data_IF_233412152956
#
_entry.id   IF_233412152956
#
_cell.length_a   1.000
_cell.length_b   1.000
_cell.length_c   1.000
_cell.angle_alpha   90.00
_cell.angle_beta   90.00
_cell.angle_gamma   90.00
#
_symmetry.space_group_name_H-M   'P 1'
#
loop_
_entity.id
_entity.type
_entity.pdbx_description
1 polymer ?
#
# COMPACT_ATOMS: atom_id res chain seq x y z
N UNK A 1 -13.38 -8.48 -39.57
CA UNK A 1 -14.54 -9.02 -38.57
C UNK A 1 -14.73 -8.35 -37.35
N UNK A 2 -16.00 -8.36 -36.91
CA UNK A 2 -16.24 -7.82 -35.06
C UNK A 2 -16.03 -9.09 -34.52
N UNK A 3 -15.04 -8.69 -34.00
CA UNK A 3 -14.30 -9.60 -32.89
C UNK A 3 -15.21 -10.03 -31.64
N UNK A 4 -15.79 -11.48 -31.58
CA UNK A 4 -16.39 -11.74 -30.38
C UNK A 4 -15.41 -11.78 -29.16
N UNK A 5 -15.98 -10.73 -28.33
CA UNK A 5 -14.99 -10.14 -27.43
C UNK A 5 -15.11 -11.44 -26.20
N UNK A 6 -16.67 -11.67 -25.63
CA UNK A 6 -16.65 -13.44 -25.21
C UNK A 6 -16.10 -14.43 -25.57
N UNK A 7 -15.87 -14.61 -27.06
CA UNK A 7 -15.01 -15.54 -27.77
C UNK A 7 -13.74 -15.83 -27.16
N UNK A 8 -12.95 -14.63 -27.21
CA UNK A 8 -11.50 -14.27 -27.08
C UNK A 8 -11.31 -14.53 -25.39
N UNK A 9 -11.70 -13.60 -24.53
CA UNK A 9 -12.15 -13.85 -22.78
C UNK A 9 -12.21 -15.37 -22.75
N UNK A 10 -13.07 -16.78 -22.97
CA UNK A 10 -13.06 -17.85 -23.25
C UNK A 10 -12.09 -18.41 -23.61
N UNK A 11 -11.68 -18.48 -24.82
CA UNK A 11 -10.30 -18.82 -25.16
C UNK A 11 -8.92 -18.65 -23.71
N UNK A 12 -8.66 -17.18 -23.56
CA UNK A 12 -7.72 -16.52 -22.65
C UNK A 12 -7.96 -17.74 -21.65
N UNK A 13 -9.37 -17.41 -20.84
CA UNK A 13 -9.37 -18.61 -19.63
C UNK A 13 -9.47 -20.21 -19.57
N UNK A 14 -9.82 -21.07 -21.21
CA UNK A 14 -9.33 -21.80 -21.06
C UNK A 14 -8.21 -22.91 -21.03
N UNK A 15 -6.93 -21.41 -21.59
CA UNK A 15 -6.00 -21.08 -21.45
C UNK A 15 -5.01 -21.55 -20.08
N UNK A 16 -5.72 -20.43 -18.74
CA UNK A 16 -5.37 -20.41 -18.11
C UNK A 16 -5.51 -21.30 -16.97
N UNK A 17 -6.81 -22.20 -17.21
CA UNK A 17 -6.96 -23.00 -16.49
C UNK A 17 -6.40 -24.34 -16.77
N UNK A 18 -5.80 -25.00 -18.17
CA UNK A 18 -4.90 -25.01 -18.23
C UNK A 18 -3.65 -25.60 -17.24
N UNK A 19 -2.72 -24.54 -16.58
CA UNK A 19 -2.26 -24.11 -16.10
C UNK A 19 -2.30 -24.50 -14.73
N UNK A 20 -1.66 -25.80 -14.36
CA UNK A 20 -1.82 -26.72 -12.73
C UNK A 20 -0.92 -25.71 -12.24
N UNK A 21 -0.20 -24.65 -11.78
CA UNK A 21 0.45 -23.84 -11.13
C UNK A 21 1.73 -23.00 -12.06
N UNK A 22 2.25 -21.70 -11.57
CA UNK A 22 2.77 -20.70 -11.97
C UNK A 22 3.81 -20.38 -11.31
N UNK A 23 5.47 -20.15 -11.76
CA UNK A 23 6.81 -19.37 -11.41
C UNK A 23 5.72 -17.75 -11.20
N UNK A 24 6.50 -16.92 -10.33
CA UNK A 24 6.25 -15.71 -10.78
C UNK A 24 5.96 -15.20 -11.70
N UNK A 25 7.36 -15.45 -12.85
CA UNK A 25 7.67 -14.97 -14.11
C UNK A 25 6.40 -15.37 -15.22
N UNK A 26 5.96 -16.29 -15.19
CA UNK A 26 4.40 -17.50 -15.72
C UNK A 26 3.44 -16.33 -15.38
N UNK A 27 3.29 -16.10 -13.90
CA UNK A 27 1.97 -15.50 -13.34
C UNK A 27 1.99 -13.35 -14.31
N UNK A 28 3.05 -13.43 -13.94
CA UNK A 28 3.14 -11.93 -14.47
C UNK A 28 3.34 -11.88 -15.97
N UNK A 29 3.50 -12.79 -16.56
CA UNK A 29 3.68 -12.66 -18.12
C UNK A 29 1.95 -12.74 -18.38
N UNK A 30 1.30 -13.99 -17.64
CA UNK A 30 -0.12 -13.86 -17.95
C UNK A 30 -0.95 -12.79 -17.06
N UNK A 31 -0.79 -12.39 -16.18
CA UNK A 31 -1.70 -11.11 -15.93
C UNK A 31 -1.41 -9.98 -16.80
N UNK A 32 -0.30 -9.56 -17.52
CA UNK A 32 -0.29 -8.94 -18.31
C UNK A 32 -0.85 -8.82 -20.04
N UNK A 33 -0.74 -10.24 -20.26
CA UNK A 33 -1.94 -10.63 -21.35
C UNK A 33 -3.31 -10.30 -21.09
N UNK A 34 -3.61 -10.38 -19.90
CA UNK A 34 -5.28 -10.25 -19.40
C UNK A 34 -5.52 -8.81 -19.71
N UNK A 35 -4.42 -7.92 -18.83
CA UNK A 35 -4.94 -6.99 -18.92
C UNK A 35 -4.90 -5.60 -20.14
N UNK A 36 -3.74 -6.44 -21.05
CA UNK A 36 -3.97 -6.17 -22.44
C UNK A 36 -5.32 -6.69 -23.45
N UNK A 37 -5.61 -7.80 -23.09
CA UNK A 37 -7.15 -8.32 -23.50
C UNK A 37 -8.27 -7.54 -22.83
N UNK A 38 -8.37 -7.02 -21.77
CA UNK A 38 -9.49 -6.26 -20.94
C UNK A 38 -9.54 -4.98 -21.40
N UNK A 39 -8.33 -4.35 -21.86
CA UNK A 39 -8.39 -3.35 -22.39
C UNK A 39 -9.05 -3.05 -23.54
N UNK A 40 -8.54 -3.69 -24.43
CA UNK A 40 -9.33 -4.15 -25.55
C UNK A 40 -10.54 -4.34 -26.03
N UNK A 41 -11.13 -5.32 -24.80
CA UNK A 41 -12.59 -6.36 -25.00
C UNK A 41 -13.10 -5.04 -24.08
N UNK A 42 -13.05 -3.92 -23.26
CA UNK A 42 -14.23 -2.81 -22.54
C UNK A 42 -13.84 -1.88 -23.51
N UNK A 43 -12.73 -1.76 -24.23
CA UNK A 43 -12.72 -0.61 -25.53
C UNK A 43 -13.57 -1.06 -26.73
N UNK A 44 -13.76 -2.10 -26.79
CA UNK A 44 -14.84 -2.21 -27.72
C UNK A 44 -16.46 -2.51 -27.52
N UNK A 45 -16.75 -3.03 -26.06
CA UNK A 45 -18.02 -2.48 -25.59
C UNK A 45 -18.29 -1.57 -25.60
N UNK A 46 -17.60 -0.31 -25.33
CA UNK A 46 -18.10 0.91 -24.77
C UNK A 46 -18.56 1.61 -26.22
N UNK A 47 -17.52 1.47 -27.18
CA UNK A 47 -17.96 1.72 -28.97
C UNK A 47 -19.18 1.40 -29.36
N UNK A 48 -18.97 0.45 -29.27
CA UNK A 48 -20.36 -0.31 -29.98
C UNK A 48 -21.70 -0.10 -29.14
N UNK A 49 -21.94 0.77 -30.26
CA UNK A 49 -23.83 1.12 -29.69
C UNK A 49 -24.94 0.07 -29.79
N UNK A 50 -24.51 -0.69 -30.67
CA UNK A 50 -25.43 -1.66 -30.95
C UNK A 50 -25.18 -3.28 -29.74
N UNK A 51 -24.22 -3.12 -28.98
CA UNK A 51 -23.85 -4.30 -27.80
C UNK A 51 -24.32 -3.42 -26.98
N UNK A 52 -24.92 -2.36 -26.57
CA UNK A 52 -26.19 -2.05 -25.77
C UNK A 52 -27.39 -2.40 -25.96
N UNK A 53 -27.70 -2.58 -26.79
CA UNK A 53 -28.96 -3.12 -27.30
C UNK A 53 -28.43 -4.72 -26.60
N UNK A 54 -27.17 -5.72 -26.56
CA UNK A 54 -27.58 -6.86 -26.14
C UNK A 54 -26.55 -7.02 -24.78
N UNK A 55 -27.53 -7.05 -23.86
CA UNK A 55 -27.17 -6.84 -22.41
C UNK A 55 -26.45 -8.27 -22.32
N UNK A 56 -26.77 -9.39 -22.55
CA UNK A 56 -26.17 -10.56 -22.51
C UNK A 56 -24.69 -10.49 -22.92
N UNK A 57 -23.83 -10.05 -23.69
CA UNK A 57 -22.74 -10.40 -24.31
C UNK A 57 -21.83 -9.34 -23.17
N UNK A 58 -22.35 -8.10 -22.90
CA UNK A 58 -21.78 -7.63 -21.72
C UNK A 58 -21.73 -8.25 -20.28
N UNK A 59 -22.98 -8.99 -20.08
CA UNK A 59 -23.08 -9.78 -18.70
C UNK A 59 -21.94 -10.79 -19.15
N UNK A 60 -21.78 -11.76 -20.38
CA UNK A 60 -21.10 -12.65 -20.11
C UNK A 60 -19.81 -11.94 -20.43
N UNK A 61 -19.12 -11.09 -20.60
CA UNK A 61 -17.93 -10.49 -20.42
C UNK A 61 -17.41 -10.60 -19.06
N UNK A 62 -18.01 -9.47 -18.20
CA UNK A 62 -18.11 -9.28 -16.87
C UNK A 62 -17.81 -10.74 -16.40
N UNK A 63 -18.81 -11.84 -16.31
CA UNK A 63 -18.61 -12.72 -15.64
C UNK A 63 -17.25 -13.92 -16.14
N UNK A 64 -16.77 -13.80 -17.43
CA UNK A 64 -15.70 -14.26 -17.70
C UNK A 64 -14.57 -13.69 -17.17
N UNK A 65 -14.64 -12.21 -16.88
CA UNK A 65 -13.44 -11.24 -16.10
C UNK A 65 -13.48 -11.83 -14.66
N UNK A 66 -14.31 -12.15 -14.04
CA UNK A 66 -14.40 -12.34 -12.48
C UNK A 66 -13.53 -13.90 -12.71
N UNK A 67 -14.51 -14.57 -13.52
CA UNK A 67 -13.56 -16.28 -13.50
C UNK A 67 -12.03 -16.57 -14.40
N UNK A 68 -11.85 -15.38 -14.46
CA UNK A 68 -10.37 -15.21 -14.87
C UNK A 68 -9.46 -14.72 -13.71
N UNK A 69 -10.30 -13.93 -13.31
CA UNK A 69 -9.23 -13.54 -11.46
C UNK A 69 -9.63 -14.99 -10.44
N UNK A 70 -10.66 -15.42 -10.55
CA UNK A 70 -10.64 -16.51 -10.02
C UNK A 70 -9.17 -17.83 -10.27
N UNK A 71 -9.33 -17.82 -11.57
CA UNK A 71 -8.08 -18.93 -11.72
C UNK A 71 -7.22 -18.21 -11.60
N UNK A 72 -6.81 -16.55 -11.80
CA UNK A 72 -5.58 -16.36 -11.09
C UNK A 72 -5.21 -16.00 -9.67
N UNK A 73 -6.22 -16.28 -8.54
CA UNK A 73 -5.78 -16.72 -7.00
C UNK A 73 -5.63 -17.93 -6.76
N UNK A 74 -5.95 -19.05 -8.04
CA UNK A 74 -6.19 -20.49 -7.93
C UNK A 74 -4.28 -20.36 -8.12
N UNK A 75 -4.00 -19.95 -9.02
CA UNK A 75 -2.57 -20.11 -9.62
C UNK A 75 -1.34 -18.83 -8.60
N UNK A 76 -2.15 -17.75 -7.83
CA UNK A 76 -0.69 -17.22 -7.25
C UNK A 76 -0.89 -18.12 -5.86
N UNK A 77 -2.11 -18.95 -5.42
CA UNK A 77 -1.65 -19.43 -4.46
C UNK A 77 -1.13 -21.19 -4.87
N UNK A 78 -0.63 -21.58 -5.87
CA UNK A 78 -0.66 -22.29 -6.52
C UNK A 78 1.05 -22.83 -5.67
N UNK A 79 1.62 -22.09 -5.65
CA UNK A 79 3.27 -21.54 -4.34
C UNK A 79 3.35 -20.78 -3.56
N UNK A 80 3.96 -20.98 -2.97
CA UNK A 80 4.21 -20.26 -1.67
C UNK A 80 4.73 -19.06 -2.77
N UNK A 81 5.07 -17.44 -1.96
CA UNK A 81 5.00 -16.21 -2.52
C UNK A 81 5.79 -15.71 -1.31
N UNK A 82 6.70 -14.74 -2.42
CA UNK A 82 7.52 -13.91 -0.94
C UNK A 82 7.37 -12.43 -1.42
N UNK A 83 7.63 -12.18 -0.29
CA UNK A 83 7.10 -10.20 -0.01
C UNK A 83 7.71 -9.38 -0.99
N UNK A 84 9.05 -9.74 -1.55
CA UNK A 84 9.46 -8.99 -2.32
C UNK A 84 8.60 -9.19 -4.24
N UNK A 85 8.56 -10.82 -4.30
CA UNK A 85 7.66 -11.31 -5.30
C UNK A 85 6.34 -10.06 -5.35
N UNK A 86 5.60 -9.86 -4.13
CA UNK A 86 4.14 -9.01 -4.11
C UNK A 86 4.64 -7.84 -4.29
N UNK A 87 5.70 -6.87 -3.70
CA UNK A 87 5.86 -5.68 -4.17
C UNK A 87 6.06 -5.52 -5.46
N UNK A 88 6.89 -6.03 -6.43
CA UNK A 88 6.61 -6.48 -7.75
C UNK A 88 6.08 -6.71 -8.33
N UNK A 89 5.58 -7.27 -7.83
CA UNK A 89 3.72 -7.39 -8.89
C UNK A 89 2.92 -6.09 -8.35
N UNK A 90 2.65 -5.71 -7.74
CA UNK A 90 2.14 -4.19 -7.12
C UNK A 90 2.50 -3.25 -8.14
N UNK A 91 4.00 -3.71 -8.49
CA UNK A 91 4.79 -2.26 -9.23
C UNK A 91 4.27 -2.19 -10.54
N UNK A 92 4.44 -3.52 -11.04
CA UNK A 92 4.10 -3.63 -12.27
C UNK A 92 3.06 -3.47 -13.23
N UNK A 93 2.10 -4.40 -12.16
CA UNK A 93 0.56 -3.58 -12.39
C UNK A 93 0.16 -2.42 -11.81
N UNK A 94 0.69 -1.03 -11.35
CA UNK A 94 0.09 -0.32 -11.04
C UNK A 94 -0.24 0.43 -12.37
N UNK A 95 -1.43 0.86 -12.43
CA UNK A 95 -2.16 1.85 -13.03
C UNK A 95 -1.60 3.30 -13.31
N UNK A 96 -0.79 3.81 -12.67
CA UNK A 96 -0.81 5.40 -12.09
C UNK A 96 1.10 5.13 -12.76
N UNK A 97 1.89 4.10 -12.86
CA UNK A 97 3.11 3.86 -13.51
C UNK A 97 3.28 4.24 -14.67
N UNK A 98 2.29 4.72 -15.32
CA UNK A 98 2.37 5.51 -16.57
C UNK A 98 1.95 6.99 -17.61
N UNK A 99 1.49 7.18 -15.89
CA UNK A 99 0.70 8.68 -15.80
C UNK A 99 1.57 9.79 -15.27
N UNK A 100 2.14 9.85 -16.83
CA UNK A 100 3.50 10.84 -16.82
C UNK A 100 2.77 12.30 -16.23
N UNK A 101 2.14 13.13 -16.32
CA UNK A 101 1.52 14.11 -15.60
C UNK A 101 1.64 13.95 -14.31
N UNK A 102 0.88 12.74 -13.74
CA UNK A 102 1.11 12.47 -12.01
C UNK A 102 2.33 12.60 -11.66
N UNK A 103 3.14 11.82 -12.90
CA UNK A 103 4.25 11.76 -11.89
C UNK A 103 5.47 13.05 -12.09
N UNK A 104 4.98 14.05 -13.27
CA UNK A 104 5.74 15.41 -13.20
C UNK A 104 5.48 16.11 -11.79
N UNK A 105 3.98 15.97 -11.46
CA UNK A 105 3.73 16.26 -10.19
C UNK A 105 4.08 16.05 -8.82
N UNK A 106 4.68 15.09 -8.68
CA UNK A 106 5.33 14.40 -7.68
C UNK A 106 6.76 14.51 -7.75
N UNK A 107 7.28 14.92 -9.01
CA UNK A 107 8.79 15.13 -9.06
C UNK A 107 8.88 16.92 -8.34
N UNK A 108 7.24 17.45 -8.27
CA UNK A 108 7.76 19.02 -7.87
C UNK A 108 7.67 19.16 -6.55
N UNK A 109 6.93 17.56 -6.17
CA UNK A 109 6.43 17.80 -4.65
C UNK A 109 8.12 17.04 -3.69
N UNK A 110 8.97 15.88 -4.46
CA UNK A 110 9.98 15.40 -3.66
C UNK A 110 10.82 16.38 -3.31
N UNK A 111 11.31 17.53 -2.88
CA UNK A 111 12.29 17.94 -2.76
C UNK A 111 11.80 18.74 -1.45
N UNK A 112 10.48 18.74 -1.26
CA UNK A 112 10.13 19.00 0.24
C UNK A 112 10.56 17.97 1.20
N UNK A 113 9.72 16.46 0.74
CA UNK A 113 9.75 15.16 1.40
C UNK A 113 11.51 14.68 1.42
N UNK A 114 12.16 14.93 0.72
CA UNK A 114 14.11 14.91 1.04
C UNK A 114 14.27 15.87 1.95
N UNK A 115 14.11 17.21 1.93
CA UNK A 115 14.25 18.11 2.99
C UNK A 115 14.11 17.73 4.20
N UNK A 116 12.45 16.81 4.99
CA UNK A 116 12.57 16.48 6.20
C UNK A 116 13.68 15.36 6.14
N UNK A 117 14.22 14.36 5.67
CA UNK A 117 15.22 13.53 6.19
C UNK A 117 16.71 14.91 7.11
N UNK A 118 16.47 15.83 6.52
CA UNK A 118 17.30 16.67 6.78
C UNK A 118 17.04 17.62 8.33
N UNK A 119 15.92 17.24 8.78
CA UNK A 119 15.34 17.79 9.89
C UNK A 119 15.67 16.79 10.98
N UNK A 120 16.05 17.33 12.20
CA UNK A 120 15.99 16.61 13.28
C UNK A 120 14.81 15.91 13.76
N UNK A 121 14.57 14.88 14.51
CA UNK A 121 13.58 14.23 15.15
C UNK A 121 13.28 15.10 16.58
N UNK A 122 12.08 14.79 16.67
CA UNK A 122 11.18 16.05 18.44
C UNK A 122 12.36 15.39 19.12
N UNK A 123 13.09 16.26 20.57
CA UNK A 123 13.96 15.51 21.40
C UNK A 123 12.82 15.74 22.47
N UNK A 124 12.79 14.55 23.32
CA UNK A 124 12.30 14.30 24.72
C UNK A 124 11.95 12.40 25.07
N UNK A 125 11.74 12.11 26.24
CA UNK A 125 11.65 11.08 26.79
C UNK A 125 10.00 10.63 26.23
N UNK A 126 10.31 9.15 26.04
CA UNK A 126 8.44 8.61 25.64
C UNK A 126 7.36 9.88 26.19
N UNK A 127 7.63 9.94 27.61
CA UNK A 127 6.02 10.78 27.93
C UNK A 127 5.91 12.54 26.93
N UNK A 128 7.34 12.71 26.85
CA UNK A 128 6.96 14.28 26.25
C UNK A 128 7.22 13.86 24.80
N UNK A 129 7.70 12.96 24.29
CA UNK A 129 7.35 12.90 22.83
C UNK A 129 5.83 12.85 22.12
N UNK A 130 4.99 11.39 23.79
CA UNK A 130 3.85 11.36 23.13
C UNK A 130 2.66 12.56 23.79
N UNK A 131 2.94 13.27 24.92
CA UNK A 131 2.14 14.45 25.07
C UNK A 131 2.12 15.59 23.39
N UNK A 132 3.91 15.65 22.82
CA UNK A 132 3.80 16.64 21.90
C UNK A 132 2.79 16.07 20.77
N UNK A 133 3.29 15.18 20.32
CA UNK A 133 2.67 14.19 19.18
C UNK A 133 0.80 14.84 19.38
N UNK A 134 0.38 13.86 20.70
CA UNK A 134 -1.00 14.55 20.66
C UNK A 134 -1.46 15.61 20.55
N UNK A 135 -0.66 16.94 21.31
CA UNK A 135 -1.11 18.04 21.19
C UNK A 135 -0.84 19.07 19.92
N UNK A 136 0.12 18.46 18.94
CA UNK A 136 -0.15 18.84 17.29
C UNK A 136 -1.14 18.26 16.73
N UNK A 137 -1.79 17.14 16.98
CA UNK A 137 -2.87 16.17 16.40
C UNK A 137 -3.96 17.30 16.70
N UNK A 138 -4.11 17.29 18.09
CA UNK A 138 -5.42 18.10 18.33
C UNK A 138 -5.57 19.39 18.30
N UNK A 139 -4.18 20.60 17.87
CA UNK A 139 -3.71 21.44 17.15
C UNK A 139 -4.48 21.92 15.94
N UNK A 140 -3.83 20.56 15.64
CA UNK A 140 -4.37 20.65 13.75
C UNK A 140 -5.46 20.24 13.97
N UNK A 141 -6.45 19.65 14.01
CA UNK A 141 -7.81 19.21 13.76
C UNK A 141 -8.61 20.51 14.48
N UNK A 142 -8.11 20.79 15.42
CA UNK A 142 -9.09 22.41 15.49
C UNK A 142 -8.91 23.72 14.96
N UNK A 143 -7.52 23.78 14.29
CA UNK A 143 -7.14 24.81 13.49
C UNK A 143 -7.36 24.73 12.20
N UNK A 144 -7.60 23.65 11.69
CA UNK A 144 -7.70 23.28 10.32
C UNK A 144 -6.25 23.07 9.60
N UNK A 145 -6.42 22.83 8.06
CA UNK A 145 -5.54 23.07 6.81
C UNK A 145 -6.00 24.37 6.24
N UNK A 146 -5.67 24.99 5.80
CA UNK A 146 -5.95 25.92 5.01
C UNK A 146 -5.32 27.01 3.74
N UNK A 147 -4.08 26.24 3.80
CA UNK A 147 -3.14 26.47 2.59
C UNK A 147 -2.13 24.84 2.17
N UNK A 148 -1.50 25.03 1.01
CA UNK A 148 -0.01 23.93 0.93
C UNK A 148 0.76 24.39 2.32
N UNK A 149 0.62 25.77 2.26
CA UNK A 149 1.66 26.02 3.00
C UNK A 149 1.68 25.36 4.30
N UNK A 150 0.57 25.64 5.16
CA UNK A 150 0.10 24.50 6.14
C UNK A 150 0.43 23.36 6.40
N UNK A 151 -0.38 22.90 5.29
CA UNK A 151 0.21 21.38 4.71
C UNK A 151 1.53 21.38 5.17
N UNK A 152 2.14 21.70 4.47
CA UNK A 152 3.82 21.20 4.39
C UNK A 152 4.09 21.57 5.76
N UNK A 153 3.56 22.75 6.92
CA UNK A 153 4.03 22.85 8.02
C UNK A 153 3.43 21.91 8.79
N UNK A 154 2.59 20.96 8.83
CA UNK A 154 1.71 20.46 9.48
C UNK A 154 3.04 18.66 9.05
N UNK A 155 3.00 18.62 7.88
CA UNK A 155 3.73 17.28 7.22
C UNK A 155 5.36 17.19 8.33
N UNK A 156 5.63 18.47 8.19
CA UNK A 156 6.86 18.72 8.68
C UNK A 156 7.35 18.82 9.75
N UNK A 157 6.71 19.15 10.94
CA UNK A 157 6.47 18.76 12.53
C UNK A 157 6.07 17.47 12.58
N UNK A 158 4.99 17.03 11.85
CA UNK A 158 4.39 15.56 12.32
C UNK A 158 6.04 14.22 11.84
N UNK A 159 6.22 14.66 10.85
CA UNK A 159 7.56 13.78 10.69
C UNK A 159 8.30 13.86 11.78
N UNK A 160 8.81 14.48 12.30
CA UNK A 160 9.75 15.35 13.35
C UNK A 160 9.36 14.52 14.47
N UNK A 161 7.97 15.06 14.65
CA UNK A 161 7.59 13.80 16.21
C UNK A 161 6.89 12.28 15.84
N UNK A 162 6.67 11.68 14.69
CA UNK A 162 6.27 10.76 14.27
C UNK A 162 7.91 9.68 14.49
N UNK A 163 9.05 10.30 13.81
CA UNK A 163 10.33 9.77 13.89
C UNK A 163 10.73 9.70 15.78
N UNK A 164 10.24 10.57 16.28
CA UNK A 164 10.46 10.21 17.75
C UNK A 164 9.69 9.41 18.47
N UNK A 165 8.85 9.35 18.11
CA UNK A 165 7.82 8.45 18.49
C UNK A 165 7.40 7.43 18.19
N UNK A 166 8.65 6.86 17.08
CA UNK A 166 8.78 5.21 16.48
C UNK A 166 9.59 4.99 17.37
N UNK A 167 10.65 5.39 17.97
CA UNK A 167 12.42 5.52 18.72
C UNK A 167 11.51 4.71 20.04
N UNK A 168 10.73 5.03 20.13
CA UNK A 168 10.16 4.76 21.93
C UNK A 168 8.71 3.90 21.62
N UNK A 169 8.89 2.89 20.63
CA UNK A 169 8.17 2.31 20.21
C UNK A 169 8.02 1.18 20.95
N UNK A 170 8.76 0.46 21.27
CA UNK A 170 9.15 -0.43 22.12
C UNK A 170 8.91 -0.30 23.46
N UNK A 171 8.51 1.11 24.14
CA UNK A 171 7.93 1.43 25.20
C UNK A 171 6.80 1.55 25.57
N UNK A 172 5.98 1.80 24.45
CA UNK A 172 4.49 2.62 24.70
C UNK A 172 3.79 1.06 24.92
N UNK A 173 4.38 0.09 25.55
CA UNK A 173 3.60 -1.34 26.21
C UNK A 173 1.96 -0.50 26.86
N UNK A 174 1.09 -1.23 26.57
CA UNK A 174 -0.01 -0.99 27.19
C UNK A 174 -0.62 0.92 27.28
N UNK A 175 -0.09 1.99 27.03
CA UNK A 175 -0.19 2.98 26.52
C UNK A 175 -2.12 2.65 25.41
N UNK A 176 -3.20 3.47 25.66
CA UNK A 176 -3.91 3.70 24.44
C UNK A 176 -3.38 4.70 23.38
N UNK A 177 -2.89 4.00 22.79
CA UNK A 177 -2.69 4.61 20.97
C UNK A 177 -3.79 5.12 19.92
N UNK A 178 -4.90 4.47 20.85
CA UNK A 178 -6.08 4.33 19.64
C UNK A 178 -6.82 6.42 19.52
N UNK A 179 -6.74 7.13 20.38
CA UNK A 179 -6.59 8.28 20.11
C UNK A 179 -5.49 9.22 19.07
N UNK A 180 -4.57 8.50 19.38
CA UNK A 180 -3.32 8.81 18.52
C UNK A 180 -3.88 8.66 17.04
N UNK A 181 -3.86 7.65 17.44
CA UNK A 181 -4.96 6.92 14.79
C UNK A 181 -5.87 7.44 14.98
N UNK A 182 -6.60 8.04 15.92
CA UNK A 182 -7.71 8.60 15.39
C UNK A 182 -7.79 9.91 15.15
N UNK A 183 -6.73 10.64 16.00
CA UNK A 183 -6.72 11.93 16.05
C UNK A 183 -5.40 12.33 14.71
N UNK A 184 -4.94 11.01 13.88
CA UNK A 184 -4.25 11.50 12.76
C UNK A 184 -5.03 11.16 11.54
N UNK A 185 -5.96 10.48 11.68
CA UNK A 185 -7.25 9.96 10.63
C UNK A 185 -8.06 11.39 10.33
N UNK A 186 -8.19 12.04 11.65
CA UNK A 186 -9.14 13.28 11.64
C UNK A 186 -8.09 14.35 10.95
N UNK A 187 -6.73 14.60 11.02
CA UNK A 187 -5.80 15.42 10.45
C UNK A 187 -5.70 15.51 8.84
N UNK A 188 -5.73 13.74 8.29
CA UNK A 188 -5.81 12.82 7.13
C UNK A 188 -7.37 13.95 6.34
N UNK A 189 -8.41 13.97 6.73
CA UNK A 189 -9.51 14.59 7.12
C UNK A 189 -9.52 15.73 6.60
N UNK A 190 -8.89 16.76 7.22
CA UNK A 190 -8.95 18.00 7.43
C UNK A 190 -8.24 18.44 6.14
N UNK A 191 -6.81 17.52 5.61
CA UNK A 191 -6.40 17.78 4.27
C UNK A 191 -7.45 17.44 2.92
N UNK A 192 -8.32 16.80 3.10
CA UNK A 192 -9.27 16.54 1.76
C UNK A 192 -10.46 17.35 2.11
N UNK A 193 -11.03 17.86 3.63
CA UNK A 193 -11.55 19.08 3.63
C UNK A 193 -11.27 20.91 3.12
N UNK A 194 -9.84 20.21 2.90
CA UNK A 194 -8.84 21.71 2.52
C UNK A 194 -9.32 21.72 1.14
N UNK A 195 -8.48 20.63 0.34
CA UNK A 195 -9.54 20.55 -0.84
C UNK A 195 -10.81 20.55 -1.49
N UNK A 196 -11.89 20.22 -0.62
CA UNK A 196 -13.18 20.91 -0.72
C UNK A 196 -13.85 21.99 -0.54
N UNK A 197 -13.08 23.20 0.71
CA UNK A 197 -12.96 23.92 0.33
C UNK A 197 -12.24 24.75 -0.62
N UNK A 198 -11.41 24.34 -1.71
CA UNK A 198 -10.53 24.60 -2.72
C UNK A 198 -9.25 24.89 -2.06
N UNK A 199 -9.66 25.59 -0.79
CA UNK A 199 -8.06 25.85 -0.48
C UNK A 199 -6.48 25.09 -1.13
N UNK A 200 -6.93 24.14 -1.48
CA UNK A 200 -5.30 23.48 -1.97
C UNK A 200 -6.10 22.23 -3.09
N UNK A 201 -5.54 21.99 -4.14
CA UNK A 201 -6.42 20.90 -4.91
C UNK A 201 -6.34 19.54 -4.82
N UNK A 202 -7.73 19.15 -5.03
CA UNK A 202 -7.26 17.58 -5.02
C UNK A 202 -6.20 16.73 -5.38
N UNK A 203 -5.77 17.01 -6.16
CA UNK A 203 -4.16 16.64 -6.58
C UNK A 203 -3.45 16.27 -5.84
N UNK A 204 -2.89 17.50 -5.21
CA UNK A 204 -2.16 18.13 -4.22
C UNK A 204 -2.55 17.57 -3.11
N UNK A 205 -3.66 17.53 -2.56
CA UNK A 205 -3.85 16.78 -1.30
C UNK A 205 -3.95 15.31 -1.36
N UNK A 206 -4.14 14.44 -2.83
CA UNK A 206 -3.63 13.29 -2.61
C UNK A 206 -2.15 12.86 -2.57
N UNK A 207 -1.73 13.18 -3.36
CA UNK A 207 0.18 13.66 -3.34
C UNK A 207 0.69 13.93 -2.42
N UNK A 208 0.27 14.97 -1.49
CA UNK A 208 0.88 15.17 -0.04
C UNK A 208 0.19 13.58 0.99
N UNK A 209 -0.76 13.39 1.21
CA UNK A 209 -1.07 12.29 1.80
C UNK A 209 -0.67 11.09 1.36
N UNK A 210 -0.22 10.69 0.46
CA UNK A 210 0.05 9.22 -0.40
C UNK A 210 1.27 9.45 -0.01
N UNK A 211 2.23 10.82 -0.69
CA UNK A 211 3.82 10.58 -0.06
C UNK A 211 4.49 10.36 1.10
N UNK A 212 2.97 11.57 2.19
CA UNK A 212 3.08 10.79 3.37
C UNK A 212 3.45 9.81 4.11
N UNK A 213 2.01 9.25 3.53
CA UNK A 213 1.59 7.74 4.38
C UNK A 213 2.69 6.69 3.98
N UNK A 214 3.42 6.68 2.64
CA UNK A 214 4.26 5.69 2.14
C UNK A 214 5.76 5.96 2.80
N UNK A 215 6.10 7.33 3.11
CA UNK A 215 6.87 7.61 4.28
C UNK A 215 7.03 7.03 5.60
N UNK A 216 5.68 7.37 6.22
CA UNK A 216 5.48 6.80 7.56
C UNK A 216 5.63 5.11 7.58
N UNK A 217 4.91 4.89 6.48
CA UNK A 217 4.78 2.99 6.62
C UNK A 217 6.02 2.40 6.70
N UNK A 218 7.13 3.07 5.58
CA UNK A 218 8.72 2.77 5.47
C UNK A 218 9.71 3.24 6.86
N UNK A 219 9.18 4.09 7.73
CA UNK A 219 9.78 4.21 8.54
C UNK A 219 8.98 3.43 9.71
N UNK A 220 8.05 3.11 9.94
CA UNK A 220 7.70 2.47 10.71
C UNK A 220 7.73 0.91 10.53
N UNK A 221 8.13 -0.11 9.43
CA UNK A 221 8.31 -0.89 9.05
C UNK A 221 10.08 -1.32 9.56
N UNK A 222 10.85 0.12 9.40
CA UNK A 222 12.04 -0.16 9.43
C UNK A 222 12.31 -0.39 10.71
N UNK A 223 11.76 0.56 11.96
CA UNK A 223 12.04 0.29 13.27
C UNK A 223 11.11 -0.85 13.04
N UNK A 224 10.30 -0.98 13.10
CA UNK A 224 9.92 -2.75 13.36
C UNK A 224 10.78 -4.06 13.53
N UNK A 225 11.50 -3.77 12.40
CA UNK A 225 12.48 -4.39 11.68
C UNK A 225 13.48 -4.63 12.93
N UNK A 226 14.25 -2.91 13.13
CA UNK A 226 15.11 -3.06 14.40
C UNK A 226 15.35 -3.83 15.37
N UNK A 227 14.13 -3.45 15.98
CA UNK A 227 13.43 -3.43 17.22
C UNK A 227 13.64 -4.85 17.87
N UNK A 228 13.12 -5.74 16.56
CA UNK A 228 12.85 -6.94 16.33
C UNK A 228 14.36 -7.67 16.08
N UNK A 229 15.02 -7.03 15.73
CA UNK A 229 16.65 -7.34 15.59
C UNK A 229 17.63 -7.41 16.72
N UNK A 230 17.23 -5.99 17.63
CA UNK A 230 17.84 -5.40 18.59
C UNK A 230 17.32 -6.26 20.34
N UNK A 231 16.54 -7.05 19.81
CA UNK A 231 15.30 -7.68 21.15
C UNK A 231 14.75 -7.40 21.82
N UNK A 232 13.86 -5.98 21.13
CA UNK A 232 13.71 -5.25 21.90
C UNK A 232 12.18 -5.44 22.64
N UNK A 233 11.76 -6.11 21.18
CA UNK A 233 10.53 -6.80 21.50
C UNK A 233 10.50 -8.21 22.33
N UNK A 234 9.97 -8.34 23.37
CA UNK A 234 9.60 -9.06 24.55
C UNK A 234 8.54 -9.35 24.75
N UNK A 235 7.26 -9.80 24.82
CA UNK A 235 5.82 -9.57 24.78
C UNK A 235 5.24 -10.36 23.88
N UNK A 236 4.26 -11.54 24.29
CA UNK A 236 3.80 -11.63 23.26
C UNK A 236 2.53 -10.75 22.84
N UNK A 237 1.82 -9.86 23.45
CA UNK A 237 1.33 -8.67 23.18
C UNK A 237 2.01 -7.55 22.19
N UNK A 238 3.15 -7.82 22.35
CA UNK A 238 3.99 -6.56 21.69
C UNK A 238 4.52 -7.43 20.49
N UNK A 239 5.13 -8.68 20.33
CA UNK A 239 4.79 -9.58 19.17
C UNK A 239 3.67 -9.46 17.83
N UNK A 240 2.72 -9.62 18.44
CA UNK A 240 1.72 -9.38 17.73
C UNK A 240 0.85 -7.99 17.22
N UNK A 241 1.61 -6.87 17.92
CA UNK A 241 1.49 -5.21 17.86
C UNK A 241 2.77 -5.47 16.56
N UNK A 242 3.11 -5.72 16.73
CA UNK A 242 4.69 -5.46 15.85
C UNK A 242 4.42 -6.74 14.39
N UNK A 243 3.59 -7.60 14.25
CA UNK A 243 3.59 -8.79 13.31
C UNK A 243 2.17 -7.90 12.94
N UNK A 244 1.18 -6.70 13.06
CA UNK A 244 0.13 -6.20 12.35
C UNK A 244 0.58 -5.18 11.76
N UNK A 245 1.95 -4.23 12.50
CA UNK A 245 2.36 -3.47 12.30
C UNK A 245 3.06 -3.27 10.77
N UNK A 246 3.98 -4.75 10.63
CA UNK A 246 4.95 -5.23 9.33
C UNK A 246 3.62 -5.33 8.25
N UNK A 247 2.49 -6.46 9.00
CA UNK A 247 1.50 -6.48 7.85
C UNK A 247 0.88 -5.72 7.09
N UNK A 248 0.37 -4.82 8.21
CA UNK A 248 -0.27 -3.63 7.57
C UNK A 248 0.83 -2.74 6.41
N UNK A 249 2.08 -2.61 6.65
CA UNK A 249 2.77 -1.64 5.57
C UNK A 249 2.76 -2.49 4.55
N UNK A 250 2.55 -3.65 4.29
CA UNK A 250 2.68 -4.92 2.54
C UNK A 250 0.68 -4.62 2.24
N UNK A 251 -0.44 -4.33 2.72
CA UNK A 251 -1.56 -4.33 2.77
C UNK A 251 -1.98 -3.09 2.27
N UNK A 252 -1.45 -1.56 2.83
CA UNK A 252 -1.92 -0.39 2.48
C UNK A 252 -1.20 0.13 1.62
N UNK A 253 -0.19 0.00 0.66
CA UNK A 253 1.11 -0.39 -0.51
C UNK A 253 -0.33 -0.81 -1.26
N UNK A 254 -1.06 0.27 -2.29
CA UNK A 254 -1.97 0.13 -3.28
C UNK A 254 -1.10 0.51 -4.31
N UNK A 255 -2.03 -0.05 -6.09
CA UNK A 255 -1.28 0.64 -7.09
C UNK A 255 -0.77 2.30 -7.21
N UNK A 256 -1.68 2.71 -6.26
CA UNK A 256 -1.00 4.36 -6.29
C UNK A 256 0.19 4.92 -5.47
N UNK A 257 0.17 4.28 -4.20
CA UNK A 257 1.23 4.18 -3.43
C UNK A 257 2.55 4.00 -4.39
N UNK A 258 2.48 2.63 -4.74
CA UNK A 258 3.66 2.23 -5.34
C UNK A 258 4.37 2.64 -6.61
N UNK A 259 3.44 3.79 -7.41
CA UNK A 259 3.77 4.28 -8.35
C UNK A 259 4.46 5.90 -7.64
N UNK A 260 4.29 6.35 -6.52
CA UNK A 260 4.58 7.52 -5.95
C UNK A 260 5.88 7.09 -5.85
N UNK A 261 6.53 6.17 -4.87
CA UNK A 261 7.89 5.97 -4.79
C UNK A 261 9.03 6.32 -4.72
N UNK A 262 9.49 6.78 -4.74
CA UNK A 262 11.22 7.19 -5.43
C UNK A 262 12.01 5.83 -5.65
N UNK A 263 12.88 5.98 -5.91
CA UNK A 263 13.95 4.59 -6.55
C UNK A 263 14.52 3.79 -5.21
N UNK A 264 14.94 4.77 -4.48
CA UNK A 264 15.79 4.87 -3.18
C UNK A 264 15.01 3.98 -1.73
N UNK A 265 13.31 4.67 -1.88
CA UNK A 265 12.28 3.89 -1.03
C UNK A 265 12.32 2.69 -1.67
N UNK A 266 12.04 2.24 -3.03
CA UNK A 266 11.58 0.73 -3.33
C UNK A 266 12.65 -0.06 -3.00
N UNK A 267 14.29 0.32 -3.36
CA UNK A 267 15.32 -0.12 -2.72
C UNK A 267 15.06 -0.65 -1.61
N UNK A 268 15.17 0.27 -0.52
CA UNK A 268 14.76 -0.01 0.58
C UNK A 268 13.50 -1.04 0.80
N UNK A 269 12.42 -0.97 0.83
CA UNK A 269 11.00 -2.26 0.68
C UNK A 269 11.61 -3.24 0.36
N UNK A 270 12.17 -3.37 -1.07
CA UNK A 270 12.84 -4.11 -1.25
C UNK A 270 13.57 -5.21 -0.61
N UNK A 271 14.50 -4.60 0.38
CA UNK A 271 15.43 -5.16 0.77
C UNK A 271 14.99 -5.58 2.56
N UNK A 272 13.98 -4.79 2.74
CA UNK A 272 12.75 -5.12 4.11
C UNK A 272 12.02 -6.10 4.00
N UNK A 273 11.52 -6.33 2.63
CA UNK A 273 11.07 -7.72 2.02
C UNK A 273 11.75 -8.80 2.40
N UNK A 274 13.03 -8.71 2.17
CA UNK A 274 14.04 -10.08 1.97
C UNK A 274 14.01 -10.37 3.33
N UNK A 275 13.96 -9.55 4.12
CA UNK A 275 14.26 -9.79 5.83
C UNK A 275 12.99 -10.30 6.38
N UNK A 276 12.04 -10.03 5.73
CA UNK A 276 10.53 -10.04 6.70
C UNK A 276 10.32 -11.23 7.27
N UNK A 277 10.53 -12.49 6.35
CA UNK A 277 10.33 -13.57 6.66
C UNK A 277 11.23 -14.14 8.05
N UNK A 278 12.46 -13.58 7.92
CA UNK A 278 13.34 -13.93 8.98
C UNK A 278 13.03 -12.81 10.46
N UNK A 279 12.27 -11.75 10.22
CA UNK A 279 11.54 -11.08 11.60
C UNK A 279 10.40 -11.55 11.67
N UNK A 280 9.79 -12.37 11.16
CA UNK A 280 8.40 -12.85 11.39
C UNK A 280 8.96 -14.09 12.34
N UNK A 281 9.72 -15.06 11.76
CA UNK A 281 10.33 -16.14 12.43
C UNK A 281 10.59 -15.65 13.86
N UNK A 282 11.18 -14.75 14.02
CA UNK A 282 11.71 -14.57 15.69
C UNK A 282 10.47 -13.38 15.92
N UNK A 283 9.75 -12.88 15.83
CA UNK A 283 8.44 -12.62 16.23
C UNK A 283 7.60 -13.97 16.58
N UNK A 284 6.90 -14.83 15.70
CA UNK A 284 6.63 -15.85 16.12
C UNK A 284 7.13 -17.00 17.30
N UNK A 285 8.41 -16.97 17.70
CA UNK A 285 9.26 -17.51 18.66
C UNK A 285 8.79 -16.93 19.65
N UNK A 286 8.45 -15.70 19.62
CA UNK A 286 8.18 -14.88 21.40
C UNK A 286 6.86 -15.08 21.44
N UNK A 287 5.69 -15.34 20.77
CA UNK A 287 4.49 -15.56 20.68
C UNK A 287 4.50 -17.65 21.09
N UNK A 288 5.37 -18.32 20.85
CA UNK A 288 5.58 -19.32 21.04
C UNK A 288 4.44 -20.32 20.32
N UNK A 289 3.97 -19.86 19.26
CA UNK A 289 3.34 -20.30 17.69
C UNK A 289 4.01 -20.70 16.68
N UNK A 290 4.05 -21.46 16.33
CA UNK A 290 4.60 -22.78 15.52
C UNK A 290 3.58 -22.41 14.71
N UNK A 291 3.38 -22.02 13.59
CA UNK A 291 2.37 -21.85 12.62
C UNK A 291 1.37 -20.55 12.18
N UNK A 292 1.71 -19.70 12.81
CA UNK A 292 1.12 -18.72 11.99
C UNK A 292 1.49 -18.59 10.55
N UNK A 293 0.21 -18.00 9.66
CA UNK A 293 -0.01 -18.14 8.09
C UNK A 293 0.80 -17.18 7.33
N UNK A 294 1.52 -16.32 7.95
CA UNK A 294 2.54 -15.60 7.65
C UNK A 294 3.71 -16.10 6.60
N UNK A 295 3.73 -16.94 6.32
CA UNK A 295 4.31 -17.27 4.98
C UNK A 295 3.66 -17.59 3.79
N UNK A 296 2.19 -17.42 3.80
CA UNK A 296 0.43 -17.21 3.12
C UNK A 296 0.54 -16.02 2.63
N UNK A 297 0.62 -15.28 3.78
CA UNK A 297 0.34 -13.52 3.58
C UNK A 297 1.07 -13.30 2.02
N UNK A 298 2.11 -13.41 1.32
CA UNK A 298 2.04 -12.69 0.20
C UNK A 298 1.23 -13.22 -0.86
N UNK A 299 1.13 -14.39 -0.82
CA UNK A 299 -0.16 -15.53 -1.80
C UNK A 299 -1.16 -14.10 -1.56
N UNK A 300 -1.93 -14.55 -0.55
CA UNK A 300 -3.11 -13.87 -0.35
C UNK A 300 -3.24 -12.48 -0.77
N UNK A 301 -1.92 -11.47 -0.42
CA UNK A 301 -2.27 -9.90 -0.73
C UNK A 301 -1.87 -10.32 -2.12
N UNK A 302 -0.80 -11.02 -3.35
CA UNK A 302 -1.13 -10.51 -4.38
C UNK A 302 -3.15 -11.00 -5.33
N UNK A 303 -3.21 -11.33 -4.24
CA UNK A 303 -4.94 -12.64 -4.67
C UNK A 303 -5.56 -11.21 -4.38
N UNK A 304 -5.73 -10.34 -3.55
CA UNK A 304 -6.64 -9.24 -3.35
C UNK A 304 -6.02 -8.23 -4.27
N UNK A 305 -4.96 -8.27 -4.60
CA UNK A 305 -4.25 -7.20 -5.45
C UNK A 305 -4.60 -7.16 -7.18
N UNK A 306 -5.10 -8.41 -7.09
CA UNK A 306 -5.68 -9.27 -8.39
C UNK A 306 -7.40 -8.75 -8.79
N UNK A 307 -7.62 -8.65 -7.56
CA UNK A 307 -9.14 -8.46 -7.40
C UNK A 307 -9.26 -6.43 -8.03
N UNK A 308 -8.67 -6.19 -7.63
CA UNK A 308 -8.29 -4.43 -8.05
C UNK A 308 -7.78 -4.37 -9.43
N UNK A 309 -7.55 -5.14 -10.19
CA UNK A 309 -7.28 -4.89 -11.80
C UNK A 309 -7.82 -5.03 -12.44
#
# INVERSE_FOLDING_TARGET
>A
MAEDPAGTYRKYLSDIRSQKSASFKELTLYVRQWQELKDSVFFHLRKDSLIREHPDTRSACVRLHDSIRNEFSRLVLSKPRTYQELLSFKNQFSSYARDTELLDDVQKIRPFFRSLDDQPAHKGNRTQVLSAYRSLLARTNRDGIHSTKELRAFITKEDAVFRAFLVHLHELNGEGLTDVTRNTEQCCSQILLAAERKEITYREAMLYLALRTNRRQIQNMQTCMDDVRNKRVKTPVQAHAYIWMLVQSYSSLDAFSMALLSGDERKQLDRMAAQTPAVFKSLSRILQSEGTRLSELPGMLMEIFIHTL
#
